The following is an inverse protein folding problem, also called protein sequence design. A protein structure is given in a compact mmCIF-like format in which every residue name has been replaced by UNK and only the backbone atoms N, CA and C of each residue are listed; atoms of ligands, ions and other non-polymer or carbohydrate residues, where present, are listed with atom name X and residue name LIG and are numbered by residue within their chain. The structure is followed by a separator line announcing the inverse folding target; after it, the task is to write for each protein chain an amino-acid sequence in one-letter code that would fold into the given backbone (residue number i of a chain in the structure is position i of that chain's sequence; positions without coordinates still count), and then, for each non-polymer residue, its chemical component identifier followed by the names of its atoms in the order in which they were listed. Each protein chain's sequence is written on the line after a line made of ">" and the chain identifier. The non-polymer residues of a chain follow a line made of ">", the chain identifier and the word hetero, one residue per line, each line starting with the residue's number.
data_IF_752336067613
#
_entry.id   IF_752336067613
#
_cell.length_a   1.000
_cell.length_b   1.000
_cell.length_c   1.000
_cell.angle_alpha   90.00
_cell.angle_beta   90.00
_cell.angle_gamma   90.00
#
_symmetry.space_group_name_H-M   'P 1'
#
loop_
_entity.id
_entity.type
_entity.pdbx_description
1 polymer ?
#
# COMPACT_ATOMS: atom_id res chain seq x y z
N UNK A 1 -18.56 62.08 24.29
CA UNK A 1 -17.93 60.48 24.75
C UNK A 1 -16.90 59.94 23.53
N UNK A 2 -17.43 60.71 22.26
CA UNK A 2 -17.11 59.90 20.84
C UNK A 2 -15.12 59.87 20.83
N UNK A 3 -15.29 61.00 21.24
CA UNK A 3 -13.46 61.64 20.94
C UNK A 3 -12.84 60.84 21.64
N UNK A 4 -13.08 60.15 23.21
CA UNK A 4 -12.22 59.12 23.77
C UNK A 4 -11.77 57.89 23.32
N UNK A 5 -13.00 57.56 22.93
CA UNK A 5 -12.98 56.20 22.05
C UNK A 5 -12.22 56.23 20.92
N UNK A 6 -12.01 57.49 20.19
CA UNK A 6 -10.74 57.09 18.67
C UNK A 6 -9.36 57.14 19.21
N UNK A 7 -9.22 57.92 20.71
CA UNK A 7 -8.05 58.34 21.36
C UNK A 7 -7.81 56.34 21.99
N UNK A 8 -8.30 56.03 22.80
CA UNK A 8 -8.04 54.60 22.90
C UNK A 8 -7.62 53.63 22.20
N UNK A 9 -8.35 53.82 20.75
CA UNK A 9 -8.21 53.10 19.46
C UNK A 9 -6.53 53.30 19.03
N UNK A 10 -6.63 54.58 19.27
CA UNK A 10 -4.72 55.13 18.77
C UNK A 10 -3.96 54.19 19.56
N UNK A 11 -4.10 54.34 20.93
CA UNK A 11 -3.21 54.12 22.00
C UNK A 11 -3.11 52.39 21.91
N UNK A 12 -4.21 51.76 21.59
CA UNK A 12 -4.54 50.41 21.49
C UNK A 12 -3.57 49.99 20.20
N UNK A 13 -3.34 50.44 18.61
CA UNK A 13 -3.10 49.80 17.99
C UNK A 13 -1.14 50.54 17.64
N UNK A 14 -1.42 51.73 18.26
CA UNK A 14 0.22 51.81 18.45
C UNK A 14 1.24 50.71 19.69
N UNK A 15 0.63 50.24 20.70
CA UNK A 15 0.89 49.33 21.80
C UNK A 15 0.75 48.21 21.52
N UNK A 16 0.12 47.74 20.46
CA UNK A 16 -0.03 45.88 19.59
C UNK A 16 1.26 46.32 18.45
N UNK A 17 1.12 47.60 17.82
CA UNK A 17 2.90 47.59 16.84
C UNK A 17 3.66 47.96 17.37
N UNK A 18 3.71 48.32 18.45
CA UNK A 18 5.21 48.13 19.34
C UNK A 18 5.67 46.71 19.89
N UNK A 19 5.28 46.44 20.09
CA UNK A 19 4.85 45.26 21.00
C UNK A 19 5.47 44.15 19.48
N UNK A 20 5.71 43.89 18.16
CA UNK A 20 5.86 43.32 17.13
C UNK A 20 7.27 43.24 16.79
N UNK A 21 7.46 44.21 17.06
CA UNK A 21 9.08 44.89 16.68
C UNK A 21 10.25 45.05 17.45
N UNK A 22 10.13 44.04 18.61
CA UNK A 22 11.57 44.52 19.59
C UNK A 22 11.91 42.86 19.54
N UNK A 23 12.11 42.67 18.51
CA UNK A 23 13.60 41.39 18.44
C UNK A 23 13.34 39.78 19.02
N UNK A 24 11.58 39.73 19.61
CA UNK A 24 10.82 38.34 20.49
C UNK A 24 9.89 38.65 20.55
N UNK A 25 9.49 38.55 18.68
CA UNK A 25 8.37 38.07 18.47
C UNK A 25 7.20 36.55 19.21
N UNK A 26 6.30 36.81 20.03
CA UNK A 26 5.56 36.11 20.71
C UNK A 26 6.20 34.10 19.82
N UNK A 27 6.02 34.41 19.24
CA UNK A 27 6.65 32.65 18.38
C UNK A 27 8.26 32.81 18.34
N UNK A 28 8.30 33.51 18.91
CA UNK A 28 10.32 33.18 18.79
C UNK A 28 10.74 31.86 19.78
N UNK A 29 9.95 31.31 20.75
CA UNK A 29 10.09 30.36 21.33
C UNK A 29 9.27 28.92 20.64
N UNK A 30 7.85 29.30 20.10
CA UNK A 30 7.24 28.35 18.83
C UNK A 30 8.59 28.51 17.69
N UNK A 31 9.36 29.02 17.29
CA UNK A 31 10.15 29.16 16.32
C UNK A 31 10.98 28.54 16.49
N UNK A 32 12.26 28.34 17.98
CA UNK A 32 13.16 27.61 18.36
C UNK A 32 13.20 26.76 18.07
N UNK A 33 12.50 25.98 18.78
CA UNK A 33 12.04 24.62 19.00
C UNK A 33 11.93 23.47 17.70
N UNK A 34 12.68 23.65 16.48
CA UNK A 34 12.58 23.25 14.88
C UNK A 34 13.01 21.81 15.27
N UNK A 35 13.29 21.21 16.64
CA UNK A 35 14.14 20.08 16.40
C UNK A 35 12.80 19.23 17.73
N UNK A 36 11.88 19.60 17.95
CA UNK A 36 11.33 19.08 18.89
C UNK A 36 10.67 18.03 18.23
N UNK A 37 10.25 16.76 18.41
CA UNK A 37 9.16 15.77 18.21
C UNK A 37 7.82 15.99 17.25
N UNK A 38 7.31 16.83 17.80
CA UNK A 38 6.27 17.51 16.95
C UNK A 38 6.47 18.42 15.88
N UNK A 39 7.98 19.53 15.91
CA UNK A 39 7.83 20.05 14.56
C UNK A 39 8.19 19.34 13.67
N UNK A 40 9.00 18.34 13.67
CA UNK A 40 9.96 17.36 12.92
C UNK A 40 8.90 16.50 12.28
N UNK A 41 7.75 15.94 13.30
CA UNK A 41 6.58 15.60 12.37
C UNK A 41 5.85 16.36 11.68
N UNK A 42 4.99 17.66 12.33
CA UNK A 42 4.41 18.36 11.39
C UNK A 42 5.54 19.12 9.98
N UNK A 43 6.87 19.20 10.03
CA UNK A 43 7.70 19.52 8.99
C UNK A 43 7.40 17.92 8.14
N UNK A 44 7.14 16.58 8.64
CA UNK A 44 7.31 15.50 7.69
C UNK A 44 5.94 15.76 7.19
N UNK A 45 4.67 16.02 7.77
CA UNK A 45 3.79 15.66 7.07
C UNK A 45 3.30 16.47 5.67
N UNK A 46 4.14 17.93 6.10
CA UNK A 46 4.10 19.17 4.89
C UNK A 46 4.87 17.70 3.58
N UNK A 47 5.97 17.25 4.11
CA UNK A 47 6.73 16.98 3.11
C UNK A 47 5.71 15.29 2.47
N UNK A 48 4.93 15.08 3.37
CA UNK A 48 4.22 13.69 2.71
C UNK A 48 2.82 14.68 1.94
N UNK A 49 2.94 15.61 2.19
CA UNK A 49 1.93 16.59 1.16
C UNK A 49 2.13 17.18 -0.40
N UNK A 50 3.62 17.51 -0.07
CA UNK A 50 4.59 17.82 -1.25
C UNK A 50 4.79 16.65 -1.73
N UNK A 51 4.24 15.35 -1.55
CA UNK A 51 5.34 13.87 -2.20
C UNK A 51 6.72 14.09 -1.68
N UNK A 52 7.32 14.38 -0.96
CA UNK A 52 8.52 14.38 -0.34
C UNK A 52 8.37 13.33 0.09
N UNK A 53 8.59 12.35 -0.03
CA UNK A 53 8.50 11.08 0.81
C UNK A 53 9.48 10.83 1.62
N UNK A 54 11.03 10.76 0.80
CA UNK A 54 12.23 10.06 1.15
C UNK A 54 12.46 11.59 2.32
N UNK A 55 13.10 12.75 1.80
CA UNK A 55 12.52 13.93 2.92
C UNK A 55 11.69 13.65 4.46
N UNK A 56 10.23 13.40 4.01
CA UNK A 56 9.20 13.21 4.73
C UNK A 56 10.07 11.72 6.49
N UNK A 57 9.86 10.62 5.79
CA UNK A 57 10.83 9.50 6.18
C UNK A 57 12.02 9.92 6.79
N UNK A 58 13.05 11.02 6.60
CA UNK A 58 14.11 11.16 7.31
C UNK A 58 13.62 11.81 8.39
N UNK A 59 13.24 12.86 8.43
CA UNK A 59 12.28 13.70 9.34
C UNK A 59 11.59 12.82 10.51
N UNK A 60 10.67 12.35 10.25
CA UNK A 60 10.15 10.73 11.04
C UNK A 60 11.43 10.18 12.17
N UNK A 61 11.99 9.83 11.19
CA UNK A 61 13.24 8.56 11.54
C UNK A 61 14.20 9.80 12.64
N UNK A 62 14.18 11.25 12.32
CA UNK A 62 15.06 12.07 13.43
C UNK A 62 14.05 12.81 14.54
N UNK A 63 12.90 11.79 15.26
CA UNK A 63 11.84 11.57 16.08
C UNK A 63 12.84 10.94 17.05
N UNK A 64 12.45 11.49 18.92
CA UNK A 64 12.95 9.96 19.25
C UNK A 64 12.25 8.58 19.27
N UNK A 65 12.83 7.69 19.74
CA UNK A 65 12.02 6.44 19.79
C UNK A 65 10.90 6.52 20.60
N UNK A 66 10.63 6.90 21.74
CA UNK A 66 9.38 6.88 21.93
C UNK A 66 8.18 7.55 21.20
N UNK A 67 8.55 8.70 20.68
CA UNK A 67 7.93 9.54 19.56
C UNK A 67 7.69 8.44 18.25
N UNK A 68 8.31 8.13 18.00
CA UNK A 68 8.18 6.21 16.32
C UNK A 68 7.48 6.03 17.25
N UNK A 69 7.10 5.31 18.27
CA UNK A 69 6.38 4.36 18.87
C UNK A 69 5.23 4.45 18.86
N UNK A 70 4.55 5.52 18.58
CA UNK A 70 3.20 5.88 18.53
C UNK A 70 2.77 5.40 17.33
N UNK A 71 1.24 5.15 17.23
CA UNK A 71 -0.02 4.88 16.53
C UNK A 71 0.16 5.85 15.20
N UNK A 72 0.69 7.22 15.70
CA UNK A 72 0.47 8.26 14.47
C UNK A 72 1.56 8.44 13.64
N UNK A 73 2.84 8.09 14.71
CA UNK A 73 4.01 7.93 13.75
C UNK A 73 4.23 6.82 12.91
N UNK A 74 4.17 5.80 13.49
CA UNK A 74 3.83 4.31 12.45
C UNK A 74 3.18 4.80 11.32
N UNK A 75 2.05 5.24 11.47
CA UNK A 75 0.95 5.60 10.23
C UNK A 75 1.22 6.26 9.14
N UNK A 76 1.82 7.83 10.34
CA UNK A 76 3.03 8.43 8.48
C UNK A 76 3.90 7.52 8.19
N UNK A 77 5.07 7.03 8.61
CA UNK A 77 6.35 6.90 8.49
C UNK A 77 5.55 5.48 7.19
N UNK A 78 4.49 4.51 7.66
CA UNK A 78 4.24 3.39 6.64
C UNK A 78 3.38 4.00 5.34
N UNK A 79 2.87 4.84 5.79
CA UNK A 79 2.28 6.18 4.77
C UNK A 79 3.09 6.36 3.41
N UNK A 80 4.37 7.19 3.99
CA UNK A 80 5.33 7.46 3.60
C UNK A 80 6.40 6.47 2.29
N UNK A 81 6.46 5.41 3.07
CA UNK A 81 7.25 4.20 2.53
C UNK A 81 6.07 3.21 1.70
N UNK A 82 5.00 3.26 1.60
CA UNK A 82 3.85 2.99 0.82
C UNK A 82 4.09 3.67 -0.18
N UNK A 83 3.94 5.41 -0.25
CA UNK A 83 4.13 5.56 -1.38
C UNK A 83 5.25 5.79 -1.96
N UNK A 84 6.33 5.71 -1.60
CA UNK A 84 7.61 5.13 -2.22
C UNK A 84 7.85 3.71 -3.18
N UNK A 85 6.88 2.72 -2.31
CA UNK A 85 6.91 1.39 -3.28
C UNK A 85 5.79 1.64 -4.19
N UNK A 86 5.27 3.29 -4.86
CA UNK A 86 3.86 3.16 -5.58
C UNK A 86 2.50 3.06 -5.26
N UNK A 87 2.53 2.89 -4.12
CA UNK A 87 0.98 2.85 -3.34
C UNK A 87 0.67 4.50 -3.27
N UNK A 88 0.65 5.03 -4.00
CA UNK A 88 -0.59 6.85 -3.60
C UNK A 88 -1.63 6.59 -3.97
N UNK A 89 -2.47 6.56 -2.58
CA UNK A 89 -3.61 5.84 -2.57
C UNK A 89 -4.48 6.42 -3.96
N UNK A 90 -4.63 7.73 -4.04
CA UNK A 90 -5.37 8.31 -5.00
C UNK A 90 -4.97 7.98 -6.89
N UNK A 91 -3.95 7.73 -6.83
CA UNK A 91 -3.70 7.70 -8.37
C UNK A 91 -4.21 5.80 -8.29
N UNK A 92 -3.07 4.91 -7.24
CA UNK A 92 -3.40 3.58 -7.06
C UNK A 92 -5.39 3.28 -7.34
N UNK A 93 -6.17 3.89 -6.84
CA UNK A 93 -7.36 3.69 -6.51
C UNK A 93 -7.90 4.13 -7.84
N UNK A 94 -8.17 5.19 -8.81
CA UNK A 94 -7.87 5.80 -10.21
C UNK A 94 -7.99 4.59 -11.12
N UNK A 95 -6.27 4.38 -10.61
CA UNK A 95 -5.97 3.24 -11.89
C UNK A 95 -7.09 1.88 -11.59
N UNK A 96 -7.72 1.29 -10.18
CA UNK A 96 -8.45 0.24 -10.26
C UNK A 96 -9.75 0.59 -10.73
N UNK A 97 -10.34 1.72 -10.60
CA UNK A 97 -11.56 2.25 -11.12
C UNK A 97 -11.35 2.53 -12.87
N UNK A 98 -10.15 2.50 -13.30
CA UNK A 98 -10.35 2.90 -14.98
C UNK A 98 -10.44 1.40 -15.55
N UNK A 99 -10.47 0.13 -15.14
CA UNK A 99 -10.26 -1.10 -16.19
C UNK A 99 -11.36 -1.46 -16.04
N UNK A 100 -11.83 -2.04 -17.56
CA UNK A 100 -12.48 -3.36 -17.35
C UNK A 100 -11.77 -4.98 -16.73
N UNK A 101 -10.82 -4.80 -15.72
CA UNK A 101 -10.37 -6.13 -15.48
C UNK A 101 -10.85 -7.12 -14.89
N UNK A 102 -10.95 -8.60 -15.65
CA UNK A 102 -11.82 -9.67 -15.29
C UNK A 102 -11.21 -10.52 -13.97
N UNK A 103 -9.96 -10.05 -13.73
CA UNK A 103 -9.59 -10.91 -12.36
C UNK A 103 -8.74 -9.65 -11.67
N UNK A 104 -9.00 -10.31 -9.98
CA UNK A 104 -8.30 -9.59 -9.23
C UNK A 104 -6.70 -8.99 -9.06
N UNK A 105 -6.11 -10.15 -9.73
CA UNK A 105 -4.65 -9.88 -9.81
C UNK A 105 -4.46 -9.09 -11.35
N UNK A 106 -5.33 -8.73 -12.02
CA UNK A 106 -4.95 -8.56 -13.24
C UNK A 106 -5.68 -6.54 -12.60
N UNK A 107 -6.38 -6.59 -12.12
CA UNK A 107 -6.99 -4.96 -11.20
C UNK A 107 -5.44 -4.93 -10.43
N UNK A 108 -4.81 -5.45 -9.64
CA UNK A 108 -3.64 -5.35 -9.01
C UNK A 108 -2.94 -4.73 -9.48
N UNK A 109 -2.34 -5.65 -10.73
CA UNK A 109 -1.25 -5.09 -11.86
C UNK A 109 -1.48 -3.89 -12.67
N UNK A 110 -3.00 -3.34 -12.67
CA UNK A 110 -3.16 -2.30 -13.23
C UNK A 110 -3.01 -1.23 -12.41
N UNK A 111 -2.94 -0.98 -11.23
CA UNK A 111 -2.82 -0.44 -10.38
C UNK A 111 -1.18 0.54 -10.63
N UNK A 112 -0.42 -0.53 -10.98
CA UNK A 112 0.94 0.03 -11.28
C UNK A 112 1.24 0.08 -12.62
N UNK A 113 0.51 0.68 -13.15
CA UNK A 113 0.81 1.03 -14.71
C UNK A 113 1.79 2.69 -15.02
N UNK A 114 2.42 2.80 -15.31
CA UNK A 114 3.74 4.20 -15.14
C UNK A 114 4.41 3.91 -13.91
N UNK A 115 4.33 2.93 -13.10
CA UNK A 115 4.97 3.10 -11.21
C UNK A 115 6.01 2.81 -11.14
N UNK A 116 7.09 2.06 -11.68
CA UNK A 116 8.03 1.81 -11.29
C UNK A 116 8.30 0.15 -10.02
N UNK A 117 8.46 -0.72 -9.80
CA UNK A 117 8.17 -1.74 -9.36
C UNK A 117 9.87 -1.96 -8.30
N UNK A 118 10.94 -1.13 -8.30
CA UNK A 118 11.97 -0.92 -8.05
C UNK A 118 12.00 -1.18 -6.38
N UNK A 119 11.31 -0.20 -6.24
CA UNK A 119 11.05 -0.28 -4.40
C UNK A 119 10.14 -0.98 -3.75
N UNK A 120 10.18 -2.22 -4.05
CA UNK A 120 9.43 -3.24 -3.32
C UNK A 120 9.85 -3.13 -1.51
N UNK A 121 11.12 -3.14 -1.04
CA UNK A 121 11.53 -2.94 0.29
C UNK A 121 10.95 -1.94 1.02
N UNK A 122 10.40 -0.85 0.68
CA UNK A 122 9.61 0.36 1.06
C UNK A 122 8.19 -0.95 1.61
N UNK A 123 7.57 -1.68 0.45
CA UNK A 123 6.09 -1.79 0.53
C UNK A 123 6.37 -3.16 2.42
N UNK A 124 7.36 -3.09 1.85
CA UNK A 124 7.44 -4.19 3.45
C UNK A 124 7.48 -3.90 4.47
N UNK A 125 8.36 -2.23 4.82
CA UNK A 125 8.83 -1.51 5.77
C UNK A 125 7.09 -0.95 6.23
N UNK A 126 6.63 -0.97 4.98
CA UNK A 126 5.13 -0.29 5.30
C UNK A 126 4.67 -0.66 6.40
N UNK A 127 3.76 -2.30 5.69
CA UNK A 127 3.15 -3.39 6.40
C UNK A 127 3.83 -3.57 7.68
N UNK A 128 5.13 -3.97 7.84
CA UNK A 128 5.80 -3.53 9.16
C UNK A 128 5.85 -2.96 10.58
N UNK A 129 5.77 -1.60 9.81
CA UNK A 129 5.30 -0.62 10.46
C UNK A 129 3.67 -0.65 10.82
N UNK A 130 2.59 -0.88 10.13
CA UNK A 130 1.37 -1.25 10.63
C UNK A 130 0.97 -2.24 11.62
N UNK A 131 1.83 -3.60 11.04
CA UNK A 131 2.01 -4.64 11.90
C UNK A 131 2.08 -4.40 13.43
N UNK A 132 3.51 -3.54 13.55
CA UNK A 132 3.57 -3.24 14.73
C UNK A 132 2.83 -2.40 15.50
N UNK A 133 1.69 -1.98 15.05
CA UNK A 133 0.86 -1.16 15.91
C UNK A 133 -0.38 -2.30 16.69
N UNK A 134 -0.26 -3.09 16.59
CA UNK A 134 -0.97 -4.52 17.12
C UNK A 134 -1.44 -5.55 15.72
N UNK A 135 -1.70 -6.42 16.60
CA UNK A 135 -2.64 -7.62 15.85
C UNK A 135 -4.07 -7.24 15.68
N UNK A 136 -4.80 -8.34 14.38
CA UNK A 136 -5.44 -7.68 13.13
C UNK A 136 -6.92 -7.00 13.97
N UNK A 137 -7.10 -7.59 15.15
CA UNK A 137 -8.65 -7.46 16.48
C UNK A 137 -8.01 -6.40 16.93
N UNK A 138 -6.66 -5.78 17.48
CA UNK A 138 -6.49 -4.36 17.98
C UNK A 138 -6.28 -3.30 17.03
N UNK A 139 -6.21 -3.39 15.87
CA UNK A 139 -5.82 -2.28 14.89
C UNK A 139 -7.24 -1.45 14.66
N UNK A 140 -7.34 -0.15 14.53
CA UNK A 140 -8.01 0.42 14.49
C UNK A 140 -9.11 0.29 12.67
N UNK A 141 -10.10 0.58 12.65
CA UNK A 141 -10.41 0.19 11.04
C UNK A 141 -9.77 0.57 9.76
N UNK A 142 -9.47 1.81 10.21
CA UNK A 142 -8.73 2.59 8.91
C UNK A 142 -7.57 1.85 8.91
N UNK A 143 -6.53 1.44 9.65
CA UNK A 143 -5.26 0.66 10.01
C UNK A 143 -5.63 -0.19 9.24
N UNK A 144 -6.79 -1.42 9.53
CA UNK A 144 -6.85 -2.31 8.87
C UNK A 144 -6.97 -2.46 7.07
N UNK A 145 -7.56 -1.22 7.08
CA UNK A 145 -8.24 -0.21 5.80
C UNK A 145 -6.45 -0.35 4.91
N UNK A 146 -5.92 0.67 5.57
CA UNK A 146 -4.58 0.42 4.89
C UNK A 146 -3.97 -0.82 4.22
N UNK A 147 -3.64 -1.70 5.36
CA UNK A 147 -2.90 -2.89 5.14
C UNK A 147 -3.88 -3.64 4.28
N UNK A 148 -4.92 -3.78 4.21
CA UNK A 148 -5.58 -4.39 2.48
C UNK A 148 -4.95 -3.59 1.75
N UNK A 149 -5.58 -2.07 1.33
CA UNK A 149 -5.10 -1.83 0.43
C UNK A 149 -3.48 -1.94 -0.50
N UNK A 150 -2.39 -1.97 0.93
CA UNK A 150 -1.28 -1.93 0.75
C UNK A 150 -0.75 -4.01 0.19
N UNK A 151 -1.77 -4.44 0.67
CA UNK A 151 -1.79 -5.88 0.47
C UNK A 151 -1.89 -5.75 -0.95
N UNK A 152 -2.57 -5.48 -1.60
CA UNK A 152 -3.22 -5.46 -2.80
C UNK A 152 -2.35 -4.69 -3.63
N UNK A 153 -1.71 -3.48 -2.94
CA UNK A 153 -0.40 -3.30 -4.02
C UNK A 153 0.43 -4.08 -3.79
N UNK A 154 0.89 -4.56 -3.16
CA UNK A 154 2.64 -5.12 -2.96
C UNK A 154 2.22 -6.65 -4.28
N UNK A 155 1.01 -7.47 -4.12
CA UNK A 155 0.53 -8.04 -5.08
C UNK A 155 0.46 -7.37 -6.48
N UNK A 156 0.15 -6.09 -6.94
CA UNK A 156 0.12 -5.54 -8.16
C UNK A 156 1.49 -5.20 -8.22
N UNK A 157 2.79 -4.90 -7.38
CA UNK A 157 3.39 -4.50 -7.67
C UNK A 157 4.70 -5.98 -8.50
N UNK A 158 4.62 -7.09 -7.63
CA UNK A 158 5.18 -8.29 -7.77
C UNK A 158 4.33 -8.36 -8.79
N UNK A 159 3.35 -8.59 -9.55
CA UNK A 159 3.30 -9.14 -11.02
C UNK A 159 3.46 -8.25 -12.06
N UNK A 160 3.39 -6.77 -11.83
CA UNK A 160 3.65 -6.22 -12.99
C UNK A 160 5.04 -6.02 -13.61
N UNK A 161 5.87 -6.64 -11.98
CA UNK A 161 7.51 -6.73 -12.37
C UNK A 161 7.62 -7.66 -13.37
N UNK A 162 6.84 -8.87 -13.13
CA UNK A 162 7.48 -10.01 -13.83
C UNK A 162 6.42 -10.41 -15.40
N UNK A 163 5.22 -9.93 -15.55
CA UNK A 163 3.97 -9.61 -16.56
C UNK A 163 3.42 -9.01 -17.66
N UNK A 164 4.27 -7.52 -17.01
CA UNK A 164 4.32 -6.17 -17.53
C UNK A 164 5.17 -5.64 -17.91
N UNK A 165 6.21 -5.97 -18.15
CA UNK A 165 7.72 -5.19 -18.46
C UNK A 165 7.97 -4.66 -19.87
N UNK A 166 6.90 -4.71 -20.75
CA UNK A 166 7.15 -4.54 -22.36
C UNK A 166 6.32 -3.35 -22.11
N UNK A 167 6.10 -2.42 -23.40
CA UNK A 167 7.21 -2.17 -24.01
C UNK A 167 8.11 -1.17 -23.31
N UNK A 168 7.58 -0.42 -22.15
CA UNK A 168 8.34 0.01 -21.24
C UNK A 168 8.74 -0.65 -19.88
N UNK A 169 9.50 -0.35 -18.85
CA UNK A 169 10.23 -0.69 -17.68
C UNK A 169 8.74 -0.71 -16.69
N UNK A 170 7.82 0.58 -17.12
CA UNK A 170 6.66 0.88 -16.00
C UNK A 170 5.65 -0.06 -16.31
N UNK A 171 5.40 -0.83 -17.18
CA UNK A 171 4.02 -1.49 -17.96
C UNK A 171 3.35 -0.90 -18.75
N UNK A 172 2.12 -1.07 -19.31
CA UNK A 172 1.51 -0.80 -20.26
C UNK A 172 0.14 -0.97 -19.56
N UNK A 173 0.11 -1.86 -18.76
CA UNK A 173 -1.19 -2.61 -18.34
C UNK A 173 -1.83 -3.80 -19.23
N UNK A 174 -1.23 -4.15 -20.54
CA UNK A 174 -1.10 -5.48 -20.77
C UNK A 174 -0.04 -6.68 -20.15
N UNK A 175 -0.63 -7.91 -20.40
CA UNK A 175 0.09 -8.57 -19.98
C UNK A 175 1.45 -8.86 -21.42
N UNK A 176 2.70 -9.04 -20.69
CA UNK A 176 3.41 -9.37 -22.23
C UNK A 176 3.40 -10.71 -22.87
N UNK A 177 3.15 -10.83 -23.95
CA UNK A 177 2.90 -12.44 -24.66
C UNK A 177 4.12 -13.06 -24.17
N UNK A 178 5.25 -12.70 -24.07
CA UNK A 178 6.18 -14.00 -23.61
C UNK A 178 6.09 -14.18 -21.95
N UNK A 179 5.00 -13.56 -21.26
CA UNK A 179 5.15 -14.10 -19.79
C UNK A 179 4.17 -15.48 -19.94
N UNK A 180 4.86 -16.35 -18.65
CA UNK A 180 4.50 -17.85 -18.46
C UNK A 180 4.37 -17.37 -16.90
N UNK A 181 3.50 -17.76 -16.14
CA UNK A 181 3.38 -17.95 -14.91
C UNK A 181 4.04 -18.98 -13.76
N UNK A 182 4.85 -19.76 -14.52
CA UNK A 182 6.00 -20.83 -14.43
C UNK A 182 7.05 -20.14 -14.36
N UNK A 183 7.48 -19.92 -15.50
CA UNK A 183 8.91 -19.31 -15.88
C UNK A 183 9.11 -18.11 -15.68
N UNK A 184 8.63 -16.99 -16.18
CA UNK A 184 8.19 -15.71 -15.67
C UNK A 184 8.00 -15.05 -14.08
N UNK A 185 7.51 -15.75 -13.58
CA UNK A 185 7.53 -16.27 -12.08
C UNK A 185 8.63 -16.86 -11.08
N UNK A 186 9.22 -15.45 -10.67
CA UNK A 186 9.93 -16.83 -9.27
C UNK A 186 9.48 -17.63 -8.17
N UNK A 187 9.98 -18.12 -7.64
CA UNK A 187 8.97 -18.65 -6.93
C UNK A 187 8.89 -17.89 -5.72
N UNK A 188 10.15 -17.58 -4.98
CA UNK A 188 10.16 -16.09 -4.16
C UNK A 188 9.18 -15.24 -4.18
N UNK A 189 8.81 -14.40 -5.67
CA UNK A 189 7.63 -13.80 -5.96
C UNK A 189 6.36 -14.28 -5.65
N UNK A 190 6.13 -15.70 -5.82
CA UNK A 190 5.14 -16.30 -5.98
C UNK A 190 4.33 -16.82 -4.65
N UNK A 191 5.68 -16.82 -3.56
CA UNK A 191 5.50 -16.79 -1.81
C UNK A 191 5.18 -15.14 -1.47
N UNK A 192 5.95 -14.31 -2.48
CA UNK A 192 5.32 -13.01 -1.23
C UNK A 192 3.99 -12.47 -2.33
N UNK A 193 3.49 -12.76 -3.31
CA UNK A 193 2.21 -12.60 -3.82
C UNK A 193 1.09 -13.25 -3.01
N UNK A 194 1.38 -14.69 -2.49
CA UNK A 194 0.77 -15.05 -1.60
C UNK A 194 0.39 -14.95 -0.34
N UNK A 195 1.57 -14.86 0.57
CA UNK A 195 1.77 -14.29 1.58
C UNK A 195 0.91 -12.48 1.76
N UNK A 196 0.64 -12.08 0.51
CA UNK A 196 -0.02 -10.53 0.44
C UNK A 196 -0.91 -11.09 0.13
N UNK A 197 -1.79 -12.05 -0.42
CA UNK A 197 -2.90 -12.64 -0.63
C UNK A 197 -3.95 -13.20 0.85
N UNK A 198 -3.17 -13.84 1.45
CA UNK A 198 -3.89 -14.38 2.86
C UNK A 198 -3.65 -13.34 3.75
N UNK A 199 -2.52 -12.33 3.45
CA UNK A 199 -3.04 -11.43 4.62
C UNK A 199 -4.22 -10.22 4.22
N UNK A 200 -4.37 -9.77 2.49
CA UNK A 200 -5.27 -8.80 2.19
C UNK A 200 -6.66 -9.42 2.31
N UNK A 201 -6.78 -11.08 2.61
CA UNK A 201 -8.07 -11.89 2.71
C UNK A 201 -8.30 -11.33 4.23
N UNK A 202 -7.34 -11.91 5.05
CA UNK A 202 -7.24 -11.22 6.79
C UNK A 202 -7.98 -9.95 7.00
N UNK A 203 -7.56 -9.17 6.35
CA UNK A 203 -7.90 -8.25 6.35
C UNK A 203 -9.10 -7.36 6.10
N UNK A 204 -9.72 -8.09 5.32
CA UNK A 204 -10.80 -7.91 4.10
C UNK A 204 -12.32 -8.68 5.04
N UNK A 205 -11.93 -9.86 6.02
CA UNK A 205 -12.73 -9.93 6.71
C UNK A 205 -12.90 -9.32 7.60
N UNK A 206 -12.19 -8.16 8.32
CA UNK A 206 -12.76 -7.24 9.51
C UNK A 206 -13.08 -6.11 8.92
N UNK A 207 -12.85 -5.36 7.36
CA UNK A 207 -12.97 -4.33 7.06
C UNK A 207 -14.38 -4.64 5.87
N UNK A 208 -14.58 -6.08 5.55
CA UNK A 208 -15.36 -6.03 4.42
C UNK A 208 -17.26 -5.75 5.76
N UNK A 209 -17.21 -5.73 6.06
CA UNK A 209 -18.62 -5.23 7.19
C UNK A 209 -18.67 -4.08 6.72
N UNK A 210 -18.08 -2.82 6.35
CA UNK A 210 -17.85 -1.68 6.23
C UNK A 210 -18.15 -1.12 4.67
N UNK A 211 -17.46 -1.86 3.90
CA UNK A 211 -17.96 -1.87 2.72
C UNK A 211 -18.72 -1.79 1.85
N UNK A 212 -20.06 -1.18 1.07
CA UNK A 212 -21.12 -1.82 0.56
C UNK A 212 -20.63 -2.35 -0.84
N UNK A 213 -21.57 -3.28 -1.20
CA UNK A 213 -21.51 -4.32 -2.10
C UNK A 213 -20.25 -5.72 -2.35
N UNK A 214 -20.10 -5.87 -1.21
CA UNK A 214 -18.52 -7.11 -0.99
C UNK A 214 -19.57 -8.47 -0.89
N UNK A 215 -20.42 -8.63 -0.87
CA UNK A 215 -21.17 -10.10 -0.98
C UNK A 215 -20.25 -10.79 -1.55
N UNK A 216 -20.09 -10.70 -2.92
CA UNK A 216 -19.64 -11.62 -4.28
C UNK A 216 -18.01 -11.50 -3.54
N UNK A 217 -17.43 -10.67 -2.98
CA UNK A 217 -15.69 -10.80 -2.86
C UNK A 217 -15.78 -11.82 -1.58
N UNK A 218 -16.92 -11.67 -0.57
CA UNK A 218 -16.92 -12.46 1.05
C UNK A 218 -16.88 -14.07 0.47
N UNK A 219 -18.11 -14.37 -0.30
CA UNK A 219 -18.18 -15.87 -0.99
C UNK A 219 -17.08 -16.26 -1.76
N UNK A 220 -16.53 -15.35 -2.64
CA UNK A 220 -15.10 -15.42 -3.27
C UNK A 220 -14.38 -16.10 -2.12
N UNK A 221 -14.02 -15.17 -1.36
CA UNK A 221 -12.72 -15.44 0.08
C UNK A 221 -13.42 -16.85 0.38
N UNK A 222 -14.43 -17.26 1.01
CA UNK A 222 -14.54 -18.27 2.04
C UNK A 222 -14.88 -19.59 1.32
N UNK A 223 -15.32 -19.31 -0.31
CA UNK A 223 -14.95 -20.86 -1.17
C UNK A 223 -13.58 -20.74 -1.37
N UNK A 224 -12.94 -20.18 -1.85
CA UNK A 224 -11.25 -20.24 -2.12
C UNK A 224 -10.50 -20.34 -1.10
N UNK A 225 -10.88 -20.00 -0.15
CA UNK A 225 -9.91 -19.99 1.35
C UNK A 225 -10.16 -21.07 2.17
N UNK A 226 -11.68 -21.79 2.09
CA UNK A 226 -11.30 -23.18 2.44
C UNK A 226 -11.67 -24.25 1.77
N UNK A 227 -12.06 -24.60 0.30
CA UNK A 227 -11.36 -25.03 -0.87
C UNK A 227 -9.76 -25.69 -1.74
N UNK A 228 -8.83 -25.35 -0.94
CA UNK A 228 -7.77 -25.45 -1.67
C UNK A 228 -8.02 -27.00 -1.68
N UNK A 229 -7.89 -27.83 -2.81
CA UNK A 229 -7.75 -29.24 -2.09
C UNK A 229 -6.01 -29.51 -2.47
N UNK A 230 -5.62 -30.45 -1.84
CA UNK A 230 -3.99 -31.20 -2.41
C UNK A 230 -4.02 -30.84 -3.74
N UNK A 231 -3.66 -30.18 -4.30
CA UNK A 231 -2.97 -29.48 -5.75
C UNK A 231 -1.99 -30.73 -6.63
N UNK A 232 -2.01 -31.85 -7.06
CA UNK A 232 -1.01 -32.82 -7.36
C UNK A 232 -0.41 -32.04 -9.10
N UNK A 233 0.65 -31.33 -8.76
CA UNK A 233 1.40 -31.16 -9.95
C UNK A 233 2.23 -32.28 -10.30
N UNK A 234 2.44 -33.14 -9.83
CA UNK A 234 3.42 -34.48 -10.18
C UNK A 234 3.46 -35.13 -11.58
N UNK A 235 1.94 -35.29 -12.40
CA UNK A 235 2.06 -35.80 -13.73
C UNK A 235 2.46 -34.78 -14.95
N UNK A 236 3.10 -33.23 -14.69
CA UNK A 236 3.70 -32.95 -15.70
C UNK A 236 4.88 -32.75 -16.37
N UNK A 237 5.34 -33.31 -17.21
CA UNK A 237 6.88 -32.88 -17.80
C UNK A 237 7.38 -31.57 -17.45
N UNK A 238 8.50 -31.58 -16.08
CA UNK A 238 9.10 -30.21 -16.04
C UNK A 238 8.57 -29.65 -14.56
N UNK A 239 8.01 -30.39 -14.28
CA UNK A 239 8.05 -30.49 -12.47
C UNK A 239 9.21 -30.28 -11.68
N UNK A 240 10.01 -29.18 -11.17
CA UNK A 240 11.07 -29.28 -10.33
C UNK A 240 10.99 -29.68 -8.82
N UNK A 241 11.71 -30.26 -8.32
CA UNK A 241 11.03 -30.48 -7.08
C UNK A 241 10.54 -29.27 -6.15
N UNK A 242 10.90 -28.01 -6.32
CA UNK A 242 10.57 -26.79 -5.30
C UNK A 242 9.01 -26.43 -6.26
N UNK A 243 8.02 -27.29 -7.04
CA UNK A 243 6.70 -27.28 -7.48
C UNK A 243 5.88 -28.00 -6.51
N UNK A 244 6.60 -28.56 -5.43
CA UNK A 244 5.91 -29.59 -4.45
C UNK A 244 5.22 -28.84 -3.49
N UNK A 245 5.25 -27.27 -3.08
CA UNK A 245 4.94 -26.96 -2.28
C UNK A 245 3.55 -25.79 -2.59
N UNK A 246 2.68 -26.60 -1.95
CA UNK A 246 1.03 -26.10 -1.97
C UNK A 246 0.93 -24.91 -1.97
N UNK A 247 1.35 -23.64 -1.20
CA UNK A 247 1.24 -21.73 -1.92
C UNK A 247 1.68 -21.71 -3.04
N UNK A 248 3.21 -22.33 -3.70
CA UNK A 248 3.06 -22.23 -5.13
C UNK A 248 2.76 -22.77 -6.26
N UNK A 249 1.79 -23.95 -5.66
CA UNK A 249 1.07 -24.72 -6.83
C UNK A 249 -0.11 -23.75 -6.74
N UNK A 250 -0.32 -23.61 -5.46
CA UNK A 250 -2.19 -22.25 -5.46
C UNK A 250 -1.80 -21.33 -6.67
N UNK A 251 -0.74 -20.23 -5.54
CA UNK A 251 -0.46 -19.31 -6.44
C UNK A 251 -0.14 -19.13 -7.89
N UNK A 252 0.66 -20.09 -8.38
CA UNK A 252 0.59 -20.10 -9.80
C UNK A 252 -0.88 -20.89 -10.77
N UNK A 253 -1.64 -21.24 -10.20
CA UNK A 253 -3.02 -21.68 -10.69
C UNK A 253 -3.75 -20.58 -10.64
N UNK A 254 -4.02 -19.99 -9.63
CA UNK A 254 -4.57 -18.29 -9.52
C UNK A 254 -3.70 -17.54 -10.47
N UNK A 255 -2.83 -17.11 -10.46
CA UNK A 255 -1.96 -16.60 -11.08
C UNK A 255 -2.47 -16.86 -13.34
N UNK A 256 -2.34 -18.00 -13.23
CA UNK A 256 -3.00 -18.25 -14.74
C UNK A 256 -4.44 -18.64 -15.13
N UNK A 257 -5.58 -18.28 -13.95
CA UNK A 257 -6.95 -18.22 -14.07
C UNK A 257 -7.89 -16.71 -14.48
N UNK A 258 -8.29 -17.15 -15.58
CA UNK A 258 -8.53 -15.54 -16.16
C UNK A 258 -9.85 -15.12 -15.30
N UNK A 259 -10.38 -15.56 -14.66
CA UNK A 259 -11.30 -15.19 -13.38
C UNK A 259 -10.73 -14.66 -12.45
N UNK A 260 -9.38 -14.66 -11.94
CA UNK A 260 -9.25 -14.52 -10.68
C UNK A 260 -7.32 -13.31 -11.49
N UNK A 261 -6.81 -14.12 -11.76
CA UNK A 261 -5.51 -14.04 -12.40
C UNK A 261 -4.88 -12.83 -13.64
N UNK A 262 -4.12 -13.22 -14.29
CA UNK A 262 -3.31 -12.51 -15.67
C UNK A 262 -3.26 -13.38 -16.66
N UNK A 263 -3.37 -14.42 -16.31
CA UNK A 263 -3.56 -15.93 -17.38
C UNK A 263 -4.26 -16.25 -18.49
N UNK A 264 -4.00 -16.84 -19.00
CA UNK A 264 -4.73 -17.43 -20.35
C UNK A 264 -5.76 -18.70 -20.01
N UNK A 265 -5.87 -19.48 -19.03
CA UNK A 265 -7.23 -20.22 -18.29
C UNK A 265 -7.97 -19.93 -18.24
N UNK A 266 -9.13 -20.65 -19.02
CA UNK A 266 -10.66 -20.37 -18.49
C UNK A 266 -10.85 -21.59 -18.49
N UNK A 267 -11.06 -21.85 -17.39
CA UNK A 267 -11.73 -23.17 -16.45
C UNK A 267 -12.64 -22.01 -14.88
N UNK A 268 -13.77 -22.45 -14.91
CA UNK A 268 -14.22 -21.63 -13.83
C UNK A 268 -13.35 -22.36 -12.21
N UNK A 269 -12.98 -23.36 -12.51
CA UNK A 269 -11.99 -23.79 -11.06
C UNK A 269 -10.65 -23.28 -11.57
N UNK A 270 -10.01 -22.31 -10.47
CA UNK A 270 -8.86 -21.93 -11.04
C UNK A 270 -7.67 -23.35 -10.57
N UNK A 271 -7.71 -23.89 -9.44
CA UNK A 271 -7.34 -24.58 -9.20
C UNK A 271 -7.49 -25.71 -10.19
N UNK A 272 -8.00 -25.94 -11.66
CA UNK A 272 -7.57 -26.56 -12.63
C UNK A 272 -6.36 -25.98 -13.97
N UNK A 273 -6.45 -24.69 -13.27
CA UNK A 273 -5.37 -24.11 -14.25
C UNK A 273 -3.97 -23.58 -13.92
N UNK A 274 -3.41 -25.40 -14.34
CA UNK A 274 -2.09 -26.07 -14.30
C UNK A 274 -0.89 -24.29 -14.63
N UNK A 275 -0.17 -23.92 -14.72
CA UNK A 275 0.66 -23.31 -15.56
C UNK A 275 1.15 -23.89 -16.62
N UNK A 276 1.88 -23.41 -17.85
CA UNK A 276 2.23 -24.46 -18.97
C UNK A 276 3.72 -24.37 -18.58
N UNK A 277 4.34 -25.38 -18.64
CA UNK A 277 6.07 -25.79 -18.98
C UNK A 277 6.99 -24.39 -19.21
#
# INVERSE_FOLDING_TARGET
>A
MRWNLFKILQILIIVAGTLSCTGSNLYKDLASNKESDEALFEDAQKLIDDGNYTAAITKLQSTTTAFQAESRTKESLAGAYAARCGMEFLPFVRNLTGGSATGLFKLAMNGFVGVDTANYADCQTAEALIEGIGAIGSRTQSQNLFLMILELAKMGNRIRSVADIAPTSTGDGTVDGTYNCRTSVPIATVQEIMASFYKFIAQFAVVGGTLSGVGDITTFIHDYGAALPALDYSGGSGAGADELDSPIIIGRALMNAQSFGIGSCNNPDPTQCVCPP
#
